data_IF_728296455702
#
_entry.id   IF_728296455702
#
_cell.length_a   1.000
_cell.length_b   1.000
_cell.length_c   1.000
_cell.angle_alpha   90.00
_cell.angle_beta   90.00
_cell.angle_gamma   90.00
#
_symmetry.space_group_name_H-M   'P 1'
#
loop_
_entity.id
_entity.type
_entity.pdbx_description
1 polymer ?
#
# COMPACT_ATOMS: atom_id res chain seq x y z
N UNK A 1 26.59 32.92 16.09
CA UNK A 1 25.39 32.54 14.94
C UNK A 1 24.76 31.11 15.09
N UNK A 2 24.38 30.91 16.00
CA UNK A 2 23.69 29.64 15.75
C UNK A 2 22.44 29.04 15.12
N UNK A 3 22.03 30.03 14.17
CA UNK A 3 21.04 29.72 13.64
C UNK A 3 21.13 28.76 12.23
N UNK A 4 22.85 28.76 11.95
CA UNK A 4 23.27 28.33 11.07
C UNK A 4 23.53 26.97 10.96
N UNK A 5 24.16 26.13 12.00
CA UNK A 5 24.68 25.37 12.52
C UNK A 5 23.29 24.15 12.51
N UNK A 6 22.77 24.94 13.46
CA UNK A 6 20.70 24.04 13.47
C UNK A 6 20.84 23.95 11.56
N UNK A 7 20.63 25.00 10.63
CA UNK A 7 20.08 24.88 9.74
C UNK A 7 20.35 23.84 8.74
N UNK A 8 21.44 23.56 8.95
CA UNK A 8 22.75 22.69 8.36
C UNK A 8 22.71 21.41 9.04
N UNK A 9 22.44 21.18 10.01
CA UNK A 9 21.97 19.64 10.56
C UNK A 9 20.90 19.59 10.83
N UNK A 10 19.73 20.24 9.94
CA UNK A 10 18.71 19.88 9.48
C UNK A 10 18.64 19.32 8.09
N UNK A 11 19.50 20.45 7.52
CA UNK A 11 19.73 19.96 6.06
C UNK A 11 20.04 18.52 5.88
N UNK A 12 21.45 18.09 6.84
CA UNK A 12 22.08 16.73 6.59
C UNK A 12 20.85 15.91 7.04
N UNK A 13 20.08 16.21 8.05
CA UNK A 13 18.94 15.00 8.59
C UNK A 13 17.97 14.97 7.52
N UNK A 14 17.38 15.96 6.23
CA UNK A 14 16.37 15.80 5.32
C UNK A 14 17.14 14.65 4.79
N UNK A 15 18.31 14.73 4.27
CA UNK A 15 19.28 13.99 3.00
C UNK A 15 19.06 12.39 3.89
N UNK A 16 19.96 12.14 5.13
CA UNK A 16 20.01 11.08 6.26
C UNK A 16 18.67 10.19 5.93
N UNK A 17 17.36 10.88 6.48
CA UNK A 17 15.78 10.35 6.27
C UNK A 17 15.37 10.06 5.10
N UNK A 18 15.43 10.46 3.97
CA UNK A 18 15.40 9.66 2.72
C UNK A 18 15.78 8.46 2.31
N UNK A 19 17.81 8.63 2.90
CA UNK A 19 17.98 6.67 3.00
C UNK A 19 17.41 6.16 3.94
N UNK A 20 17.47 6.14 5.53
CA UNK A 20 16.71 5.93 6.48
C UNK A 20 15.57 6.58 7.05
N UNK A 21 14.32 5.66 6.69
CA UNK A 21 13.15 6.39 6.88
C UNK A 21 12.79 6.89 8.53
N UNK A 22 13.32 6.34 9.19
CA UNK A 22 13.54 6.50 10.71
C UNK A 22 13.63 7.84 11.33
N UNK A 23 14.97 8.63 10.66
CA UNK A 23 15.04 9.83 10.47
C UNK A 23 13.67 10.78 10.45
N UNK A 24 12.81 10.18 9.48
CA UNK A 24 11.80 11.92 9.48
C UNK A 24 10.86 12.75 10.46
N UNK A 25 10.71 11.61 11.14
CA UNK A 25 9.97 12.35 12.35
C UNK A 25 10.76 13.20 13.65
N UNK A 26 12.05 12.66 13.60
CA UNK A 26 13.34 13.87 13.65
C UNK A 26 13.29 15.08 13.09
N UNK A 27 13.26 15.05 12.08
CA UNK A 27 13.61 16.04 10.56
C UNK A 27 12.37 16.73 11.04
N UNK A 28 11.24 16.46 10.75
CA UNK A 28 9.77 16.84 10.96
C UNK A 28 9.77 18.05 11.98
N UNK A 29 10.13 17.45 13.22
CA UNK A 29 9.65 18.11 14.55
C UNK A 29 10.86 19.08 14.38
N UNK A 30 12.06 19.24 14.06
CA UNK A 30 13.20 20.38 13.99
C UNK A 30 12.55 21.37 12.85
N UNK A 31 11.81 20.67 11.79
CA UNK A 31 11.36 22.00 10.57
C UNK A 31 10.18 22.31 11.57
N UNK A 32 9.06 21.98 12.05
CA UNK A 32 8.64 22.55 12.48
C UNK A 32 8.90 23.89 13.77
N UNK A 33 9.81 23.43 14.88
CA UNK A 33 10.55 24.05 15.42
C UNK A 33 10.99 25.06 14.65
N UNK A 34 11.37 25.63 13.92
CA UNK A 34 12.22 26.25 13.02
C UNK A 34 11.48 27.08 12.41
N UNK A 35 10.26 27.02 12.14
CA UNK A 35 8.83 28.32 12.03
C UNK A 35 8.14 28.14 13.23
N UNK A 36 8.03 28.05 14.04
CA UNK A 36 7.63 28.08 15.45
C UNK A 36 6.14 27.17 15.26
N UNK A 37 5.80 25.99 14.34
CA UNK A 37 5.01 25.17 14.35
C UNK A 37 5.41 24.37 15.58
N UNK A 38 3.77 24.11 15.82
CA UNK A 38 3.73 22.39 16.57
C UNK A 38 4.14 21.27 16.29
N UNK A 39 3.44 20.92 14.83
CA UNK A 39 4.02 19.68 14.61
C UNK A 39 4.05 19.87 13.02
N UNK A 40 4.39 18.86 12.26
CA UNK A 40 4.90 18.87 10.84
C UNK A 40 4.63 17.60 10.06
N UNK A 41 4.04 17.75 8.75
CA UNK A 41 4.18 16.21 7.92
C UNK A 41 5.06 16.34 6.60
N UNK A 42 5.00 14.89 5.98
CA UNK A 42 6.18 14.86 4.76
C UNK A 42 4.92 14.29 4.20
N UNK A 43 3.72 14.59 3.10
CA UNK A 43 3.38 13.77 1.94
C UNK A 43 4.04 13.30 1.07
N UNK A 44 3.83 12.02 0.62
CA UNK A 44 3.91 12.01 -1.36
C UNK A 44 2.81 11.61 -1.88
N UNK A 45 2.32 12.11 -2.72
CA UNK A 45 0.89 11.49 -3.46
C UNK A 45 1.26 11.55 -5.06
N UNK A 46 0.38 10.33 -5.01
CA UNK A 46 0.53 9.99 -6.64
C UNK A 46 -0.71 9.55 -6.83
N UNK A 47 -1.88 10.09 -8.19
CA UNK A 47 -2.64 9.89 -8.08
C UNK A 47 -4.01 9.80 -7.31
N UNK A 48 -3.86 11.13 -6.24
CA UNK A 48 -4.94 11.22 -5.02
C UNK A 48 -4.34 10.15 -4.23
N UNK A 49 -3.84 9.11 -4.10
CA UNK A 49 -3.30 8.47 -3.58
C UNK A 49 -2.29 9.01 -2.30
N UNK A 50 -2.26 9.10 -1.08
CA UNK A 50 -1.29 9.66 0.01
C UNK A 50 -0.59 8.98 1.05
N UNK A 51 0.95 8.89 0.74
CA UNK A 51 1.33 8.44 1.86
C UNK A 51 2.17 9.55 3.11
N UNK A 52 1.74 9.66 4.23
CA UNK A 52 2.87 11.02 5.04
C UNK A 52 3.41 10.06 5.92
N UNK A 53 4.55 10.78 6.82
CA UNK A 53 5.16 10.72 7.70
C UNK A 53 5.08 11.99 9.08
N UNK A 54 4.58 11.70 10.22
CA UNK A 54 4.82 13.08 10.90
C UNK A 54 5.66 13.39 11.88
N UNK A 55 5.96 14.33 12.15
CA UNK A 55 6.79 14.83 13.48
C UNK A 55 6.41 13.84 14.57
N UNK A 56 4.72 13.40 14.88
CA UNK A 56 4.92 12.47 15.91
C UNK A 56 3.53 11.39 15.39
N UNK A 57 3.63 10.40 16.10
CA UNK A 57 2.52 9.03 15.87
C UNK A 57 0.86 9.69 15.71
N UNK A 58 0.64 10.47 17.20
CA UNK A 58 -0.38 11.19 17.38
C UNK A 58 -0.73 11.80 16.24
N UNK A 59 0.29 12.82 15.11
CA UNK A 59 -0.52 13.56 14.72
C UNK A 59 -0.28 13.17 13.33
N UNK A 60 0.28 11.88 12.62
CA UNK A 60 0.20 10.96 11.68
C UNK A 60 -0.73 10.67 11.94
N UNK A 61 -1.48 9.90 12.84
CA UNK A 61 -2.76 9.16 13.25
C UNK A 61 -3.90 9.83 13.05
N UNK A 62 -3.62 11.32 13.62
CA UNK A 62 -5.16 12.23 13.58
C UNK A 62 -5.07 12.93 11.87
N UNK A 63 -3.80 12.91 11.09
CA UNK A 63 -3.88 13.20 9.82
C UNK A 63 -4.52 12.00 8.61
N UNK A 64 -4.40 10.97 9.28
CA UNK A 64 -4.71 9.75 8.54
C UNK A 64 -6.30 9.68 8.44
N UNK A 65 -6.75 9.98 9.81
CA UNK A 65 -8.17 10.08 9.96
C UNK A 65 -8.86 11.44 9.13
N UNK A 66 -7.96 12.36 9.34
CA UNK A 66 -8.47 13.61 8.52
C UNK A 66 -8.44 12.71 6.80
N UNK A 67 -7.57 12.11 6.50
CA UNK A 67 -7.55 11.77 4.83
C UNK A 67 -8.87 10.79 4.83
N UNK A 68 -9.17 9.55 5.80
CA UNK A 68 -10.55 9.31 5.72
C UNK A 68 -11.55 9.82 5.70
N UNK A 69 -12.06 10.92 6.26
CA UNK A 69 -12.75 11.49 6.10
C UNK A 69 -12.86 12.22 5.16
N UNK A 70 -12.07 13.41 4.68
CA UNK A 70 -11.80 13.82 3.72
C UNK A 70 -10.79 13.64 2.64
N UNK A 71 -10.99 13.00 1.93
CA UNK A 71 -9.96 12.37 0.91
C UNK A 71 -9.09 13.54 -0.11
N UNK A 72 -7.86 13.11 0.07
CA UNK A 72 -7.08 14.21 -0.88
C UNK A 72 -7.64 14.81 -1.72
N UNK A 73 -8.35 14.34 -2.90
CA UNK A 73 -8.75 14.73 -4.18
C UNK A 73 -9.91 16.00 -3.97
N UNK A 74 -10.53 15.95 -2.72
CA UNK A 74 -11.47 16.78 -2.16
C UNK A 74 -11.40 17.70 -1.00
N UNK A 75 -9.84 17.40 -0.47
CA UNK A 75 -9.41 18.13 0.61
C UNK A 75 -9.37 19.55 -0.22
N UNK A 76 -9.99 20.65 0.12
CA UNK A 76 -10.36 22.06 -0.37
C UNK A 76 -8.30 22.87 -0.21
N UNK A 77 -8.15 22.56 1.29
CA UNK A 77 -6.91 23.20 1.68
C UNK A 77 -5.66 22.53 0.79
N UNK A 78 -5.62 21.22 0.85
CA UNK A 78 -4.89 20.99 -0.29
C UNK A 78 -4.70 20.79 -1.70
N UNK A 79 -6.23 20.88 -2.50
CA UNK A 79 -6.06 21.20 -3.75
C UNK A 79 -5.77 22.90 -4.23
N UNK A 80 -6.36 23.91 -2.79
CA UNK A 80 -5.62 25.01 -3.26
C UNK A 80 -4.27 25.18 -2.95
N UNK A 81 -3.61 25.03 -2.70
CA UNK A 81 -1.62 24.40 -2.13
C UNK A 81 -1.38 24.42 -3.71
N UNK A 82 -2.08 23.21 -4.35
CA UNK A 82 -1.82 22.36 -5.43
C UNK A 82 -2.05 23.89 -6.75
N UNK A 83 -2.79 24.20 -6.82
CA UNK A 83 -3.54 25.18 -7.54
C UNK A 83 -2.84 26.58 -7.65
N UNK A 84 -2.23 26.95 -6.43
CA UNK A 84 -1.74 27.93 -6.11
C UNK A 84 -0.43 27.77 -6.84
N UNK A 85 0.19 27.58 -6.86
CA UNK A 85 1.61 26.40 -7.59
C UNK A 85 2.78 27.60 -7.47
N UNK A 86 2.89 28.16 -6.24
CA UNK A 86 4.12 28.88 -6.00
C UNK A 86 4.91 27.78 -4.95
N UNK A 87 6.68 28.52 -5.86
CA UNK A 87 7.77 28.05 -5.55
C UNK A 87 8.47 28.46 -4.20
N UNK A 88 7.48 28.16 -3.82
CA UNK A 88 7.90 28.68 -1.96
C UNK A 88 6.70 27.67 -0.66
N UNK A 89 6.89 28.09 -0.01
CA UNK A 89 5.91 28.12 1.57
C UNK A 89 4.91 29.28 1.28
N UNK A 90 3.67 28.73 1.35
CA UNK A 90 2.32 29.46 1.74
C UNK A 90 1.14 29.36 3.02
N UNK A 91 1.06 30.22 3.64
CA UNK A 91 0.09 30.35 4.45
C UNK A 91 -1.63 30.05 4.04
N UNK A 92 -2.07 29.00 5.11
CA UNK A 92 -3.71 28.96 4.50
C UNK A 92 -3.99 30.41 4.29
N UNK A 93 -3.66 31.66 4.91
CA UNK A 93 -4.20 32.76 4.61
C UNK A 93 -3.87 33.11 2.96
N UNK A 94 -2.90 32.50 2.37
CA UNK A 94 -2.78 33.21 1.23
C UNK A 94 -3.87 32.52 -0.13
N UNK A 95 -4.43 31.37 0.40
CA UNK A 95 -5.49 30.25 -0.26
C UNK A 95 -6.68 30.65 0.38
N UNK A 96 -7.06 31.09 1.42
CA UNK A 96 -8.35 31.13 1.94
C UNK A 96 -8.65 32.46 2.63
N UNK A 97 -9.67 33.33 2.52
CA UNK A 97 -10.22 33.94 3.29
C UNK A 97 -10.95 33.76 5.22
N UNK A 98 -10.83 35.14 5.46
CA UNK A 98 -11.13 34.79 6.94
C UNK A 98 -13.08 33.90 6.70
N UNK A 99 -13.60 35.07 5.99
CA UNK A 99 -15.20 34.06 5.58
C UNK A 99 -15.31 32.78 5.18
N UNK A 100 -14.23 32.20 4.25
CA UNK A 100 -14.35 30.94 3.99
C UNK A 100 -13.52 30.22 4.86
N UNK A 101 -12.45 30.36 5.68
CA UNK A 101 -11.87 29.71 6.74
C UNK A 101 -13.19 29.72 8.18
N UNK A 102 -13.86 30.53 8.45
CA UNK A 102 -15.14 30.26 9.19
C UNK A 102 -16.34 29.30 8.74
N UNK A 103 -16.20 29.00 7.46
CA UNK A 103 -17.21 27.94 7.33
C UNK A 103 -16.87 26.35 6.83
N UNK A 104 -15.31 26.71 6.11
CA UNK A 104 -14.66 25.24 5.87
C UNK A 104 -14.83 24.23 7.08
N UNK A 105 -15.41 22.89 6.87
CA UNK A 105 -15.59 22.24 7.46
C UNK A 105 -13.72 21.09 8.30
N UNK A 106 -13.15 21.37 7.33
CA UNK A 106 -12.00 20.86 7.89
C UNK A 106 -11.41 21.36 8.89
N UNK A 107 -11.47 23.11 8.65
CA UNK A 107 -11.21 24.06 10.23
C UNK A 107 -11.92 23.84 11.17
N UNK A 108 -13.43 24.31 10.90
CA UNK A 108 -14.23 24.24 12.05
C UNK A 108 -14.54 22.84 13.04
N UNK A 109 -14.61 21.63 12.18
CA UNK A 109 -15.38 20.41 12.79
C UNK A 109 -13.80 19.53 13.38
N UNK A 110 -13.15 20.02 12.46
CA UNK A 110 -11.28 19.32 12.71
C UNK A 110 -10.00 20.23 13.32
N UNK A 111 -9.23 20.71 12.51
CA UNK A 111 -8.52 21.29 12.68
C UNK A 111 -8.37 22.23 14.41
N UNK A 112 -9.26 23.37 14.38
CA UNK A 112 -9.48 24.60 15.19
C UNK A 112 -9.95 23.01 16.38
N UNK A 113 -10.65 22.35 16.83
CA UNK A 113 -10.84 21.76 17.64
C UNK A 113 -9.67 21.06 18.50
N UNK A 114 -8.98 20.55 17.76
CA UNK A 114 -7.87 20.23 17.86
C UNK A 114 -6.67 20.58 18.20
N UNK A 115 -6.69 21.95 18.17
CA UNK A 115 -5.68 22.85 18.46
C UNK A 115 -4.76 23.36 17.30
N UNK A 116 -5.11 23.04 16.30
CA UNK A 116 -4.64 23.56 14.89
C UNK A 116 -5.36 24.68 13.99
N UNK A 117 -4.83 24.74 12.53
CA UNK A 117 -6.19 25.54 11.72
C UNK A 117 -5.32 26.61 11.38
N UNK A 118 -3.46 26.85 11.79
CA UNK A 118 -2.56 27.66 10.85
C UNK A 118 -1.11 27.09 10.46
N UNK A 119 -1.51 26.61 9.14
CA UNK A 119 -0.69 25.81 8.62
C UNK A 119 0.52 26.74 7.43
N UNK A 120 1.37 26.13 6.81
CA UNK A 120 2.24 26.73 6.38
C UNK A 120 2.53 25.46 5.52
N UNK A 121 2.42 25.49 3.86
CA UNK A 121 3.22 24.16 3.26
C UNK A 121 3.70 24.40 1.65
N UNK A 122 3.74 23.76 1.07
CA UNK A 122 4.42 23.80 0.28
C UNK A 122 4.11 22.79 -0.66
N UNK A 123 4.06 22.36 -2.26
CA UNK A 123 3.73 21.56 -3.16
C UNK A 123 4.96 21.60 -3.99
N UNK A 124 5.58 20.06 -4.27
CA UNK A 124 6.69 20.22 -4.92
C UNK A 124 6.69 19.09 -5.74
N UNK A 125 6.31 19.32 -7.05
CA UNK A 125 6.17 18.06 -8.46
C UNK A 125 7.38 17.28 -8.28
N UNK A 126 7.28 16.47 -8.90
CA UNK A 126 8.51 15.66 -9.11
C UNK A 126 8.36 14.98 -10.47
N UNK A 127 9.91 14.81 -11.36
CA UNK A 127 9.53 14.65 -12.65
C UNK A 127 8.81 12.81 -13.07
N UNK A 128 8.95 12.34 -12.08
CA UNK A 128 8.19 11.13 -11.74
C UNK A 128 6.82 11.60 -11.79
N UNK A 129 5.92 12.27 -11.47
CA UNK A 129 4.49 12.45 -11.87
C UNK A 129 3.93 12.64 -10.56
N UNK A 130 4.87 12.08 -9.13
CA UNK A 130 4.39 12.71 -7.92
C UNK A 130 4.34 13.83 -7.37
N UNK A 131 4.00 14.24 -6.45
CA UNK A 131 3.72 15.32 -5.22
C UNK A 131 4.61 15.13 -4.24
N UNK A 132 5.48 15.80 -3.55
CA UNK A 132 5.71 15.60 -2.34
C UNK A 132 4.98 17.31 -1.69
N UNK A 133 4.52 17.22 -0.31
CA UNK A 133 3.89 18.22 0.12
C UNK A 133 5.03 18.52 1.15
N UNK A 134 5.20 19.24 1.79
CA UNK A 134 6.03 19.56 3.40
C UNK A 134 4.86 20.29 3.79
N UNK A 135 4.31 20.13 5.12
CA UNK A 135 3.36 20.85 6.05
C UNK A 135 3.83 20.95 7.30
N UNK A 136 3.50 22.60 7.86
CA UNK A 136 3.65 22.27 9.37
C UNK A 136 2.76 23.15 9.82
N UNK A 137 2.27 22.69 11.22
CA UNK A 137 0.58 23.26 10.98
C UNK A 137 1.10 23.40 13.03
N UNK A 138 0.17 24.70 13.12
CA UNK A 138 0.10 25.54 13.95
C UNK A 138 -1.19 26.25 14.89
N UNK A 139 -1.09 26.41 16.10
CA UNK A 139 -2.65 26.52 16.57
C UNK A 139 -3.11 27.89 15.59
N UNK A 140 -4.62 27.73 15.55
CA UNK A 140 -4.90 28.90 14.81
C UNK A 140 -5.51 30.14 15.65
N UNK A 141 -4.96 29.85 17.33
CA UNK A 141 -5.11 31.03 18.29
C UNK A 141 -3.68 31.54 17.82
N UNK A 142 -2.46 31.17 17.50
CA UNK A 142 -1.26 32.15 17.50
C UNK A 142 -1.21 32.64 16.13
N UNK A 143 -2.35 32.68 15.55
CA UNK A 143 -2.24 32.89 13.88
C UNK A 143 -0.91 32.44 13.06
N UNK A 144 -1.02 33.00 11.49
CA UNK A 144 0.29 32.99 10.70
C UNK A 144 1.69 32.62 11.19
N UNK A 145 2.09 32.14 10.42
CA UNK A 145 3.58 31.91 10.58
C UNK A 145 4.35 32.93 9.86
N UNK A 146 4.86 33.80 10.51
CA UNK A 146 5.56 34.83 10.05
C UNK A 146 6.37 34.96 8.86
N UNK A 147 6.90 36.07 8.37
CA UNK A 147 7.79 36.08 7.32
C UNK A 147 9.02 35.72 6.88
N UNK A 148 9.59 35.47 8.18
CA UNK A 148 10.80 34.77 8.54
C UNK A 148 10.89 33.37 9.21
N UNK A 149 9.88 32.71 9.51
CA UNK A 149 9.84 31.38 9.38
C UNK A 149 9.23 30.86 8.31
N UNK A 150 8.18 31.47 7.37
CA UNK A 150 8.05 31.39 5.60
C UNK A 150 9.51 31.43 5.05
N UNK A 151 10.56 32.36 5.20
CA UNK A 151 11.83 32.60 4.90
C UNK A 151 12.81 31.33 5.14
N UNK A 152 12.44 31.38 6.35
CA UNK A 152 13.89 29.96 6.85
C UNK A 152 13.14 28.53 6.45
N UNK A 153 11.58 28.45 5.85
CA UNK A 153 11.50 27.30 5.28
C UNK A 153 11.65 27.19 3.82
N UNK A 154 11.66 28.70 3.27
CA UNK A 154 12.26 28.19 1.65
C UNK A 154 13.47 28.08 1.47
N UNK A 155 14.21 27.96 2.41
CA UNK A 155 15.72 27.51 2.23
C UNK A 155 15.78 25.51 2.46
N UNK A 156 14.96 25.45 2.88
CA UNK A 156 14.94 23.86 2.88
C UNK A 156 14.19 23.27 2.48
N UNK A 157 13.20 23.87 1.03
CA UNK A 157 12.37 23.35 -0.20
C UNK A 157 13.13 22.68 -0.92
N UNK A 158 14.19 23.34 -1.36
CA UNK A 158 15.48 22.61 -2.24
C UNK A 158 15.72 21.26 -1.73
N UNK A 159 15.99 21.29 -0.53
CA UNK A 159 16.58 20.25 0.31
C UNK A 159 15.93 18.54 0.15
N UNK A 160 14.19 19.16 0.46
CA UNK A 160 12.94 18.26 0.41
C UNK A 160 12.99 17.57 -1.14
N UNK A 161 13.05 18.36 -2.05
CA UNK A 161 13.12 18.39 -3.08
C UNK A 161 13.70 17.30 -4.14
N UNK A 162 15.36 17.58 -3.31
CA UNK A 162 16.05 17.21 -4.01
C UNK A 162 16.28 15.80 -2.90
N UNK A 163 16.03 15.56 -1.36
CA UNK A 163 15.62 14.10 -0.43
C UNK A 163 14.79 12.93 -1.42
N UNK A 164 13.84 13.84 -1.70
CA UNK A 164 12.24 13.13 -2.34
C UNK A 164 12.81 12.90 -3.61
N UNK A 165 13.14 13.33 -4.30
CA UNK A 165 13.58 12.40 -5.76
C UNK A 165 14.94 11.00 -5.13
N UNK A 166 15.67 11.27 -4.79
CA UNK A 166 16.76 10.37 -3.75
C UNK A 166 16.16 9.11 -3.28
N UNK A 167 14.82 9.33 -2.64
CA UNK A 167 14.19 8.23 -1.65
C UNK A 167 13.43 7.35 -2.39
N UNK A 168 12.50 8.41 -3.52
CA UNK A 168 12.08 7.86 -4.66
C UNK A 168 12.83 6.89 -4.95
N UNK A 169 13.91 7.38 -5.88
CA UNK A 169 14.87 6.64 -6.46
C UNK A 169 15.44 5.39 -5.66
N UNK A 170 15.56 5.54 -4.76
CA UNK A 170 16.14 4.33 -3.75
C UNK A 170 15.32 3.16 -3.62
N UNK A 171 13.94 3.55 -3.47
CA UNK A 171 12.71 2.70 -3.34
C UNK A 171 12.69 1.68 -4.71
N UNK A 172 12.80 2.81 -6.02
CA UNK A 172 12.78 1.60 -6.95
C UNK A 172 14.05 0.34 -7.42
N UNK A 173 14.88 1.30 -6.70
CA UNK A 173 16.06 -0.28 -6.66
C UNK A 173 16.01 -1.11 -6.11
N UNK A 174 15.28 -0.63 -4.93
CA UNK A 174 15.23 -1.64 -3.57
C UNK A 174 13.98 -2.79 -3.91
N UNK A 175 13.07 -2.18 -4.72
CA UNK A 175 11.75 -2.83 -5.12
C UNK A 175 12.27 -4.14 -6.18
N UNK A 176 13.46 -3.02 -7.25
CA UNK A 176 14.21 -4.30 -8.32
C UNK A 176 14.88 -5.58 -7.28
N UNK A 177 16.20 -5.07 -6.97
CA UNK A 177 17.00 -5.79 -5.88
C UNK A 177 15.70 -6.96 -5.12
N UNK A 178 14.80 -6.95 -4.28
CA UNK A 178 14.15 -8.12 -3.93
C UNK A 178 12.94 -8.51 -5.18
N UNK A 179 12.84 -7.99 -6.31
CA UNK A 179 12.24 -8.88 -7.52
C UNK A 179 13.49 -10.10 -7.67
N UNK A 180 14.78 -9.16 -8.18
CA UNK A 180 15.50 -9.83 -8.68
C UNK A 180 16.35 -11.33 -7.31
N UNK A 181 16.05 -11.29 -6.38
CA UNK A 181 16.40 -12.00 -5.66
C UNK A 181 15.55 -13.03 -5.39
N UNK A 182 14.13 -12.89 -5.52
CA UNK A 182 13.09 -13.73 -6.17
C UNK A 182 13.22 -14.86 -7.16
N UNK A 183 13.63 -14.10 -8.39
CA UNK A 183 14.53 -14.63 -9.34
C UNK A 183 15.38 -15.69 -9.36
N UNK A 184 16.85 -15.06 -8.58
CA UNK A 184 17.71 -16.09 -8.08
C UNK A 184 17.56 -17.55 -7.61
N UNK A 185 16.22 -17.22 -6.84
CA UNK A 185 15.45 -18.49 -5.99
C UNK A 185 14.56 -19.04 -7.14
N UNK A 186 14.48 -18.66 -7.90
CA UNK A 186 13.67 -19.12 -9.20
C UNK A 186 12.03 -19.40 -9.24
N UNK A 187 11.35 -18.29 -8.32
CA UNK A 187 10.34 -17.53 -8.38
C UNK A 187 9.89 -16.06 -9.03
N UNK A 188 8.89 -16.74 -10.25
CA UNK A 188 8.37 -15.64 -11.04
C UNK A 188 7.88 -14.49 -9.55
N UNK A 189 8.25 -13.59 -9.39
CA UNK A 189 7.70 -12.33 -8.43
C UNK A 189 7.74 -11.13 -9.78
N UNK A 190 6.65 -10.04 -8.65
CA UNK A 190 6.51 -8.73 -9.52
C UNK A 190 6.32 -7.74 -7.98
N UNK A 191 6.13 -6.61 -8.00
CA UNK A 191 6.22 -5.72 -7.15
C UNK A 191 5.11 -5.14 -7.23
N UNK A 192 3.91 -4.63 -7.01
CA UNK A 192 2.79 -4.02 -6.93
C UNK A 192 2.76 -2.73 -6.39
N UNK A 193 2.04 -1.65 -7.06
CA UNK A 193 1.91 -0.23 -6.70
C UNK A 193 0.40 -0.12 -5.81
N UNK A 194 0.53 0.92 -5.58
CA UNK A 194 -0.86 1.26 -4.27
C UNK A 194 -2.44 0.79 -4.98
N UNK A 195 -2.55 0.87 -6.21
CA UNK A 195 -3.70 0.48 -6.57
C UNK A 195 -3.76 -0.74 -7.76
N UNK A 196 -2.51 -1.41 -7.25
CA UNK A 196 -2.13 -2.98 -7.59
C UNK A 196 -1.34 -3.06 -9.27
N UNK A 197 -1.47 -1.72 -9.93
CA UNK A 197 -0.65 -1.47 -11.12
C UNK A 197 1.34 -2.24 -10.69
N UNK A 198 1.48 -2.64 -12.19
CA UNK A 198 3.19 -3.12 -11.79
C UNK A 198 4.29 -2.15 -11.72
N UNK A 199 4.47 -2.34 -10.65
CA UNK A 199 6.21 -1.20 -10.56
C UNK A 199 7.22 -1.92 -11.30
N UNK A 200 7.45 -3.24 -10.75
CA UNK A 200 8.48 -4.24 -11.14
C UNK A 200 8.50 -5.48 -11.45
N UNK A 201 8.85 -6.35 -12.25
CA UNK A 201 8.55 -7.77 -12.41
C UNK A 201 9.55 -8.50 -13.19
N UNK A 202 9.58 -9.51 -12.43
CA UNK A 202 11.45 -10.30 -12.66
C UNK A 202 10.94 -11.10 -13.87
N UNK A 203 12.01 -11.34 -14.30
CA UNK A 203 12.06 -12.02 -15.91
C UNK A 203 11.04 -13.72 -16.08
N UNK A 204 11.38 -14.71 -14.89
CA UNK A 204 10.44 -15.33 -14.48
C UNK A 204 8.53 -14.95 -14.46
N UNK A 205 8.61 -13.77 -14.01
CA UNK A 205 6.99 -13.74 -13.73
C UNK A 205 7.19 -12.77 -15.39
N UNK A 206 7.70 -12.11 -16.07
CA UNK A 206 7.63 -11.76 -17.37
C UNK A 206 7.04 -12.58 -18.40
N UNK A 207 7.80 -13.75 -18.74
CA UNK A 207 7.28 -15.02 -19.26
C UNK A 207 5.63 -15.66 -18.89
N UNK A 208 5.54 -15.27 -17.56
CA UNK A 208 3.97 -15.50 -17.86
C UNK A 208 2.79 -14.56 -18.09
N UNK A 209 3.73 -13.42 -18.71
CA UNK A 209 2.95 -12.82 -19.57
C UNK A 209 2.74 -12.12 -21.37
N UNK A 210 1.83 -12.80 -22.02
CA UNK A 210 0.48 -12.09 -21.62
C UNK A 210 -0.14 -13.23 -21.03
N UNK A 211 -0.07 -14.56 -21.33
CA UNK A 211 -0.78 -15.79 -20.90
C UNK A 211 -1.43 -16.49 -19.68
N UNK A 212 -1.29 -15.85 -18.21
CA UNK A 212 -1.45 -15.83 -17.33
C UNK A 212 -1.88 -14.59 -16.46
N UNK A 213 -0.85 -13.48 -16.47
CA UNK A 213 -1.10 -11.98 -16.01
C UNK A 213 -1.23 -11.16 -17.47
N UNK A 214 -1.79 -10.28 -16.98
CA UNK A 214 -1.97 -8.80 -18.17
C UNK A 214 -1.75 -7.63 -17.44
N UNK A 215 -0.50 -6.96 -17.65
CA UNK A 215 -0.21 -5.70 -17.33
C UNK A 215 -1.30 -4.64 -17.85
N UNK A 216 -1.64 -3.96 -17.17
CA UNK A 216 -2.75 -3.25 -17.50
C UNK A 216 -2.54 -1.76 -16.52
N UNK A 217 -2.68 -0.36 -17.64
CA UNK A 217 -2.58 0.34 -16.41
C UNK A 217 -2.89 0.65 -15.33
N UNK A 218 -4.51 0.16 -14.85
CA UNK A 218 -5.34 0.42 -14.05
C UNK A 218 -4.35 -0.56 -12.33
N UNK A 219 -3.89 -1.73 -13.03
CA UNK A 219 -3.27 -2.83 -11.95
C UNK A 219 -3.23 -4.29 -12.90
N UNK A 220 -2.29 -4.98 -12.25
CA UNK A 220 -2.08 -6.27 -12.76
C UNK A 220 -3.10 -6.93 -12.64
N UNK A 221 -3.66 -7.84 -13.46
CA UNK A 221 -4.87 -8.57 -13.94
C UNK A 221 -4.72 -10.05 -14.49
N UNK A 222 -5.62 -10.92 -14.13
CA UNK A 222 -5.24 -12.49 -14.46
C UNK A 222 -5.86 -12.42 -15.72
N UNK A 223 -5.51 -13.61 -16.54
CA UNK A 223 -6.39 -14.22 -17.86
C UNK A 223 -7.98 -14.78 -17.45
N UNK A 224 -7.59 -15.27 -15.93
CA UNK A 224 -8.87 -16.13 -15.33
C UNK A 224 -9.70 -15.11 -14.67
N UNK A 225 -11.11 -14.86 -15.19
CA UNK A 225 -11.75 -14.18 -14.86
C UNK A 225 -12.15 -14.22 -13.14
N UNK A 226 -12.30 -15.26 -12.76
CA UNK A 226 -12.84 -15.54 -10.97
C UNK A 226 -11.62 -15.54 -10.25
N UNK A 227 -10.12 -15.34 -10.76
CA UNK A 227 -8.94 -15.50 -9.81
C UNK A 227 -8.37 -13.89 -10.17
N UNK A 228 -8.88 -13.24 -10.82
CA UNK A 228 -8.66 -11.70 -11.57
C UNK A 228 -9.49 -11.10 -10.44
N UNK A 229 -10.97 -11.68 -10.51
CA UNK A 229 -11.60 -10.72 -8.69
C UNK A 229 -11.19 -10.94 -7.41
N UNK A 230 -10.62 -11.82 -7.43
CA UNK A 230 -10.11 -12.45 -6.09
C UNK A 230 -8.83 -11.48 -6.09
N UNK A 231 -8.36 -11.50 -7.15
CA UNK A 231 -6.48 -10.55 -7.11
C UNK A 231 -7.27 -8.92 -6.60
N UNK A 232 -7.86 -8.47 -7.18
CA UNK A 232 -8.52 -7.40 -7.59
C UNK A 232 -9.48 -7.15 -5.75
N UNK A 233 -9.46 -7.61 -5.27
CA UNK A 233 -10.19 -7.67 -4.07
C UNK A 233 -9.33 -8.13 -3.43
N UNK A 234 -7.87 -9.12 -2.77
CA UNK A 234 -7.11 -8.58 -2.14
C UNK A 234 -5.87 -7.21 -2.36
N UNK A 235 -5.99 -6.81 -3.79
CA UNK A 235 -5.50 -5.55 -3.95
C UNK A 235 -6.22 -4.39 -2.99
N UNK A 236 -7.56 -4.46 -3.16
CA UNK A 236 -8.65 -3.30 -2.74
C UNK A 236 -8.30 -3.16 -1.26
N UNK A 237 -8.10 -4.68 -0.33
CA UNK A 237 -7.86 -4.44 0.93
C UNK A 237 -6.42 -4.32 1.38
N UNK A 238 -5.40 -4.62 0.70
CA UNK A 238 -4.44 -3.75 1.09
C UNK A 238 -3.99 -1.94 1.40
N UNK A 239 -4.86 -1.22 0.57
CA UNK A 239 -5.49 -0.08 0.98
C UNK A 239 -6.60 0.04 2.52
N UNK A 240 -6.49 -0.56 2.70
CA UNK A 240 -6.88 -0.35 4.09
C UNK A 240 -6.29 -0.92 5.66
N UNK A 241 -5.57 0.02 5.60
CA UNK A 241 -4.33 0.30 6.75
C UNK A 241 -4.86 -0.43 8.33
N UNK A 242 -6.33 -0.23 8.33
CA UNK A 242 -6.86 -0.46 10.04
C UNK A 242 -6.72 -2.09 10.64
N UNK A 243 -7.14 -2.94 9.51
CA UNK A 243 -6.97 -4.47 9.37
C UNK A 243 -5.68 -5.30 9.40
N UNK A 244 -5.14 -6.06 9.90
CA UNK A 244 -4.31 -7.04 9.69
C UNK A 244 -4.26 -7.30 8.14
N UNK A 245 -3.34 -7.60 7.85
CA UNK A 245 -3.51 -7.11 6.27
C UNK A 245 -2.54 -9.25 6.09
N UNK A 246 -2.76 -10.15 6.34
CA UNK A 246 -2.40 -11.48 6.15
C UNK A 246 -2.03 -11.41 4.85
N UNK A 247 -0.91 -12.21 4.47
CA UNK A 247 -0.21 -13.17 3.24
C UNK A 247 -1.67 -13.42 2.48
N UNK A 248 -2.01 -13.32 1.32
CA UNK A 248 -3.03 -14.07 0.46
C UNK A 248 -2.77 -15.07 -0.59
N UNK A 249 -3.08 -16.52 -0.35
CA UNK A 249 -3.18 -17.01 -1.79
C UNK A 249 -3.69 -17.52 -2.89
N UNK A 250 -3.78 -17.36 -3.78
CA UNK A 250 -4.84 -17.23 -4.54
C UNK A 250 -4.62 -18.29 -5.52
N UNK A 251 -5.38 -19.02 -6.29
CA UNK A 251 -5.18 -20.50 -7.29
C UNK A 251 -5.59 -19.61 -8.68
N UNK A 252 -4.37 -19.97 -9.47
CA UNK A 252 -4.90 -20.01 -10.91
C UNK A 252 -4.84 -21.28 -11.42
N UNK A 253 -5.93 -21.43 -12.16
CA UNK A 253 -6.61 -22.59 -13.48
C UNK A 253 -5.49 -22.62 -14.44
N UNK A 254 -5.16 -23.84 -14.55
CA UNK A 254 -4.80 -24.65 -16.10
C UNK A 254 -5.08 -23.74 -17.45
N UNK A 255 -4.49 -23.40 -17.95
CA UNK A 255 -5.75 -23.23 -19.00
C UNK A 255 -4.29 -23.59 -20.17
N UNK A 256 -3.84 -24.57 -20.47
CA UNK A 256 -3.07 -25.46 -21.23
C UNK A 256 -1.40 -25.25 -20.89
N UNK A 257 -1.31 -24.75 -19.18
CA UNK A 257 -0.06 -24.77 -18.59
C UNK A 257 -0.11 -25.45 -17.33
N UNK A 258 0.80 -25.68 -16.16
CA UNK A 258 0.47 -26.13 -14.93
C UNK A 258 -0.60 -24.74 -13.97
N UNK A 259 -1.08 -25.48 -13.42
CA UNK A 259 -1.99 -24.54 -12.38
C UNK A 259 -0.23 -24.00 -10.84
N UNK A 260 -1.17 -22.51 -10.93
CA UNK A 260 -0.37 -22.24 -10.04
C UNK A 260 -1.23 -21.58 -9.19
N UNK A 261 -0.02 -21.19 -7.92
CA UNK A 261 -0.96 -20.17 -6.94
C UNK A 261 0.01 -19.18 -6.57
N UNK A 262 -0.81 -17.63 -6.77
CA UNK A 262 -0.25 -16.55 -6.44
C UNK A 262 -0.71 -16.06 -5.16
N UNK A 263 0.95 -15.92 -4.27
CA UNK A 263 0.20 -15.92 -2.92
C UNK A 263 1.05 -14.15 -3.55
N UNK A 264 0.08 -13.09 -2.39
CA UNK A 264 0.13 -11.46 -2.24
C UNK A 264 0.43 -11.61 -0.88
N UNK A 265 1.81 -10.60 -0.77
CA UNK A 265 2.52 -10.52 0.35
C UNK A 265 2.65 -9.04 0.79
N UNK A 266 1.50 -8.24 1.79
CA UNK A 266 1.87 -6.51 1.73
C UNK A 266 2.95 -6.67 2.14
N UNK A 267 3.86 -5.23 1.48
CA UNK A 267 4.49 -4.47 2.10
C UNK A 267 3.77 -3.77 3.66
N UNK A 268 4.47 -4.08 4.74
CA UNK A 268 4.46 -3.13 5.40
C UNK A 268 5.68 -3.16 6.54
N UNK A 269 5.29 -2.54 7.49
CA UNK A 269 6.52 -1.59 8.49
C UNK A 269 7.78 -1.06 7.75
N UNK A 270 8.68 -1.31 8.27
CA UNK A 270 10.19 -0.17 7.49
C UNK A 270 10.20 -0.18 5.93
N UNK A 271 9.73 -1.08 5.08
CA UNK A 271 9.27 -1.61 3.51
C UNK A 271 8.36 -0.43 3.62
N UNK A 272 7.67 -0.25 4.14
CA UNK A 272 6.27 1.02 3.98
C UNK A 272 6.86 2.32 4.17
N UNK A 273 7.84 2.89 3.13
CA UNK A 273 8.61 4.03 3.50
C UNK A 273 7.45 5.27 2.52
N UNK A 274 7.49 6.59 2.84
CA UNK A 274 6.99 8.10 2.40
C UNK A 274 7.26 7.68 0.63
N UNK A 275 8.95 7.38 0.23
CA UNK A 275 8.93 7.72 -0.67
C UNK A 275 8.64 6.28 -1.86
N UNK A 276 8.03 5.27 -1.08
CA UNK A 276 7.40 3.83 -1.35
C UNK A 276 6.19 3.97 -1.95
N UNK A 277 5.85 3.80 -3.33
CA UNK A 277 4.42 3.30 -3.60
C UNK A 277 3.98 1.80 -3.38
N UNK A 278 5.31 0.99 -3.31
CA UNK A 278 5.02 -0.22 -2.93
C UNK A 278 3.88 -0.96 -1.99
N UNK A 279 2.69 -1.32 -2.72
CA UNK A 279 1.77 -2.04 -1.71
C UNK A 279 2.04 -3.51 -1.45
N UNK A 280 2.25 -4.15 -2.46
CA UNK A 280 2.42 -6.02 -2.29
C UNK A 280 3.77 -6.29 -3.15
N UNK A 281 4.09 -7.29 -2.44
CA UNK A 281 4.86 -8.52 -3.35
C UNK A 281 4.28 -9.77 -4.06
N UNK A 282 4.08 -9.78 -5.07
CA UNK A 282 3.63 -10.97 -5.80
C UNK A 282 4.37 -12.19 -5.98
N UNK A 283 4.25 -13.47 -5.61
CA UNK A 283 4.70 -15.06 -6.47
C UNK A 283 3.86 -15.74 -6.63
N UNK A 284 4.28 -16.35 -7.73
CA UNK A 284 3.76 -16.98 -8.67
C UNK A 284 4.43 -18.57 -8.54
N UNK A 285 3.90 -19.30 -7.90
CA UNK A 285 4.16 -20.89 -8.17
C UNK A 285 3.51 -21.46 -8.65
N UNK A 286 4.46 -22.32 -9.42
CA UNK A 286 3.95 -23.73 -10.25
C UNK A 286 3.64 -24.16 -9.41
N UNK A 287 2.42 -25.44 -9.43
CA UNK A 287 1.81 -26.22 -8.28
C UNK A 287 2.16 -27.64 -9.39
N UNK A 288 3.11 -28.50 -8.80
CA UNK A 288 3.80 -29.82 -9.56
C UNK A 288 2.88 -30.86 -9.81
N UNK A 289 2.85 -31.64 -10.52
CA UNK A 289 2.19 -32.94 -10.60
C UNK A 289 3.06 -34.01 -10.03
N UNK A 290 2.58 -34.79 -8.67
CA UNK A 290 3.15 -35.57 -7.96
C UNK A 290 3.31 -35.30 -6.47
N UNK A 291 2.43 -36.34 -5.74
CA UNK A 291 2.18 -36.51 -4.61
C UNK A 291 1.24 -35.04 -3.72
N UNK A 292 -0.01 -35.87 -4.03
CA UNK A 292 -1.27 -35.26 -3.51
C UNK A 292 -0.88 -34.36 -2.05
N UNK A 293 -1.62 -33.14 -1.43
CA UNK A 293 -0.98 -32.42 -0.84
C UNK A 293 -1.34 -32.83 0.85
N UNK A 294 -0.81 -32.88 1.58
CA UNK A 294 -1.26 -33.07 2.82
C UNK A 294 -2.68 -31.80 3.43
N UNK A 295 -3.45 -32.72 3.60
CA UNK A 295 -4.72 -31.76 4.43
C UNK A 295 -4.21 -30.12 4.97
N UNK A 296 -3.09 -30.48 5.73
CA UNK A 296 -2.65 -29.43 6.43
C UNK A 296 -2.16 -28.18 5.68
N UNK A 297 -1.48 -28.50 4.57
CA UNK A 297 -0.83 -27.30 3.66
C UNK A 297 -2.28 -26.39 2.98
N UNK A 298 -3.41 -27.70 2.36
CA UNK A 298 -4.21 -26.86 1.59
C UNK A 298 -4.83 -25.42 2.37
N UNK A 299 -5.11 -26.22 3.80
CA UNK A 299 -5.77 -25.68 4.67
C UNK A 299 -5.24 -24.16 4.64
N UNK A 300 -3.91 -24.43 5.15
CA UNK A 300 -2.95 -22.97 5.35
C UNK A 300 -2.83 -22.16 3.78
N UNK A 301 -3.11 -22.73 2.80
CA UNK A 301 -2.79 -21.54 1.64
C UNK A 301 -4.25 -21.10 1.67
N UNK A 302 -5.22 -21.62 1.28
CA UNK A 302 -6.64 -21.04 1.06
C UNK A 302 -7.70 -20.86 2.52
N UNK A 303 -6.93 -20.41 3.63
CA UNK A 303 -7.45 -19.91 5.22
C UNK A 303 -8.61 -21.04 5.00
N UNK A 304 -8.79 -22.59 4.62
CA UNK A 304 -9.66 -23.77 4.75
C UNK A 304 -10.00 -23.68 6.27
N UNK A 305 -11.12 -23.89 7.18
CA UNK A 305 -11.56 -24.47 7.72
C UNK A 305 -10.65 -25.91 8.34
N UNK A 306 -11.01 -26.41 9.38
CA UNK A 306 -10.14 -28.53 9.48
C UNK A 306 -11.61 -29.03 9.06
N UNK A 307 -12.66 -28.31 9.01
CA UNK A 307 -13.89 -28.98 8.26
C UNK A 307 -13.80 -28.98 6.65
N UNK A 308 -13.74 -27.78 6.27
CA UNK A 308 -13.57 -27.26 4.76
C UNK A 308 -12.21 -28.30 4.01
N UNK A 309 -11.31 -28.61 4.94
CA UNK A 309 -9.83 -28.95 4.68
C UNK A 309 -10.65 -30.56 4.09
N UNK A 310 -11.12 -31.04 5.64
CA UNK A 310 -11.81 -32.55 5.42
C UNK A 310 -12.25 -32.77 4.30
N UNK A 311 -13.04 -32.39 3.90
CA UNK A 311 -14.04 -31.96 3.03
C UNK A 311 -13.23 -32.20 1.41
N UNK A 312 -12.24 -30.78 1.12
CA UNK A 312 -11.48 -30.69 -0.14
C UNK A 312 -10.47 -31.83 -0.28
N UNK A 313 -10.26 -32.71 0.71
CA UNK A 313 -9.17 -33.51 0.51
C UNK A 313 -9.63 -35.34 0.09
N UNK A 314 -11.18 -35.40 0.76
CA UNK A 314 -11.75 -35.78 0.29
C UNK A 314 -12.46 -35.82 -1.15
N UNK A 315 -12.98 -35.00 -1.67
CA UNK A 315 -13.00 -34.24 -2.95
C UNK A 315 -11.72 -34.93 -3.82
N UNK A 316 -10.73 -34.11 -3.42
CA UNK A 316 -9.43 -34.04 -4.26
C UNK A 316 -9.17 -36.10 -4.69
N UNK A 317 -9.37 -36.43 -3.81
CA UNK A 317 -9.21 -38.34 -3.60
C UNK A 317 -10.47 -38.67 -4.91
N UNK A 318 -10.78 -38.01 -5.43
CA UNK A 318 -12.12 -38.37 -6.42
C UNK A 318 -13.23 -38.84 -6.00
N UNK A 319 -13.50 -38.33 -4.46
CA UNK A 319 -15.12 -38.86 -4.22
C UNK A 319 -16.07 -37.69 -4.24
N UNK A 320 -16.98 -38.26 -5.38
CA UNK A 320 -18.51 -37.50 -5.14
C UNK A 320 -18.76 -36.80 -3.90
N UNK A 321 -19.66 -36.02 -3.79
CA UNK A 321 -19.99 -34.81 -2.81
C UNK A 321 -20.65 -35.78 -1.54
N UNK A 322 -21.95 -36.69 -2.17
CA UNK A 322 -22.38 -37.62 -1.16
C UNK A 322 -21.26 -38.59 -0.94
N UNK A 323 -20.40 -39.37 -1.63
CA UNK A 323 -19.44 -40.42 -1.06
C UNK A 323 -18.29 -39.52 -0.05
N UNK A 324 -17.78 -38.22 -0.22
CA UNK A 324 -17.15 -37.26 1.00
C UNK A 324 -18.10 -37.24 2.09
N UNK A 325 -19.26 -36.90 1.52
CA UNK A 325 -20.53 -36.60 3.34
C UNK A 325 -20.54 -37.93 4.08
N UNK A 326 -20.94 -39.23 2.89
CA UNK A 326 -20.78 -40.73 4.32
C UNK A 326 -19.70 -40.37 4.66
N UNK A 327 -18.27 -40.60 4.18
CA UNK A 327 -16.74 -40.13 5.06
C UNK A 327 -16.63 -39.67 6.35
N UNK A 328 -17.36 -38.02 6.19
CA UNK A 328 -17.00 -37.34 7.04
C UNK A 328 -17.85 -37.33 8.12
N UNK A 329 -19.10 -38.41 8.16
CA UNK A 329 -20.05 -38.25 9.11
C UNK A 329 -21.43 -36.83 8.88
N UNK A 330 -21.35 -36.39 7.57
CA UNK A 330 -21.94 -35.72 7.45
C UNK A 330 -23.20 -35.56 6.31
N UNK A 331 -24.24 -34.79 6.41
CA UNK A 331 -25.40 -34.71 5.18
C UNK A 331 -24.88 -34.56 3.83
N UNK A 332 -25.22 -34.76 3.05
CA UNK A 332 -24.58 -34.77 1.51
C UNK A 332 -25.22 -32.80 1.11
N UNK A 333 -26.57 -32.50 2.30
CA UNK A 333 -27.09 -31.15 1.84
C UNK A 333 -25.77 -30.46 2.86
N UNK A 334 -24.77 -30.56 3.72
CA UNK A 334 -24.20 -30.05 4.16
C UNK A 334 -22.40 -29.90 3.32
N UNK A 335 -22.55 -31.24 3.00
CA UNK A 335 -21.14 -31.16 2.05
C UNK A 335 -21.11 -29.92 0.69
N UNK A 336 -22.10 -30.40 0.11
CA UNK A 336 -22.87 -29.39 -0.88
C UNK A 336 -22.57 -27.75 -0.50
N UNK A 337 -22.97 -27.87 0.53
CA UNK A 337 -23.08 -25.90 1.06
C UNK A 337 -21.02 -25.98 1.59
N UNK A 338 -20.82 -26.45 2.05
CA UNK A 338 -19.50 -26.84 2.24
C UNK A 338 -18.55 -26.78 1.50
N UNK A 339 -18.88 -27.88 0.05
CA UNK A 339 -18.41 -27.32 -1.10
C UNK A 339 -18.34 -25.92 -1.53
N UNK A 340 -19.46 -25.64 -1.74
CA UNK A 340 -19.38 -24.36 -2.45
C UNK A 340 -18.57 -23.35 -1.57
N UNK A 341 -18.77 -23.03 -0.37
CA UNK A 341 -17.73 -22.09 0.45
C UNK A 341 -16.09 -22.64 0.05
N UNK A 342 -15.55 -23.76 -0.19
CA UNK A 342 -14.80 -23.85 -0.66
C UNK A 342 -14.28 -23.94 -2.01
N UNK A 343 -15.19 -23.86 -2.90
CA UNK A 343 -15.18 -23.14 -4.33
C UNK A 343 -15.00 -21.64 -4.16
N UNK A 344 -15.69 -20.96 -3.39
CA UNK A 344 -15.14 -19.37 -3.57
C UNK A 344 -14.37 -19.15 -2.60
N UNK A 345 -13.71 -19.53 -1.48
CA UNK A 345 -12.59 -19.59 -0.86
C UNK A 345 -11.27 -20.13 -1.98
N UNK A 346 -11.12 -21.00 -2.83
CA UNK A 346 -10.48 -21.84 -3.73
C UNK A 346 -10.74 -21.18 -4.85
N UNK A 347 -11.56 -19.69 -5.61
CA UNK A 347 -11.51 -19.74 -6.81
C UNK A 347 -12.18 -20.48 -7.70
N UNK A 348 -12.90 -21.55 -7.87
CA UNK A 348 -12.73 -22.68 -8.43
C UNK A 348 -14.35 -22.55 -8.14
N UNK A 349 -15.24 -22.43 -10.11
CA UNK A 349 -16.11 -22.72 -10.47
C UNK A 349 -16.96 -23.78 -10.48
N UNK A 350 -16.36 -25.27 -10.65
CA UNK A 350 -16.40 -26.60 -10.71
C UNK A 350 -15.41 -27.49 -9.89
N UNK A 351 -16.15 -28.95 -9.18
CA UNK A 351 -15.23 -29.67 -8.42
C UNK A 351 -14.25 -29.94 -9.37
N UNK A 352 -14.70 -30.28 -10.96
CA UNK A 352 -13.41 -30.89 -11.54
C UNK A 352 -12.01 -30.09 -11.39
N UNK A 353 -12.20 -28.62 -11.38
CA UNK A 353 -11.61 -27.55 -11.43
C UNK A 353 -10.94 -27.45 -10.09
N UNK A 354 -11.49 -27.60 -8.72
CA UNK A 354 -11.07 -27.51 -7.66
C UNK A 354 -10.22 -28.88 -7.67
N UNK A 355 -10.57 -29.94 -7.76
CA UNK A 355 -9.91 -31.39 -7.77
C UNK A 355 -8.36 -31.12 -8.43
N UNK A 356 -8.59 -30.29 -9.92
CA UNK A 356 -7.27 -30.07 -10.69
C UNK A 356 -6.58 -29.54 -9.86
N UNK A 357 -6.77 -28.27 -9.03
CA UNK A 357 -6.14 -27.71 -8.38
C UNK A 357 -5.19 -28.35 -7.24
N UNK A 358 -6.28 -29.22 -6.45
CA UNK A 358 -6.01 -29.49 -4.79
C UNK A 358 -4.70 -30.64 -5.10
N UNK A 359 -5.20 -31.22 -6.23
CA UNK A 359 -3.94 -32.65 -6.67
C UNK A 359 -2.57 -31.67 -7.08
N UNK A 360 -2.56 -30.67 -7.01
CA UNK A 360 -1.43 -30.33 -7.83
C UNK A 360 -0.58 -29.09 -6.91
N UNK A 361 -0.73 -28.60 -5.42
CA UNK A 361 -0.56 -27.56 -4.60
C UNK A 361 0.14 -28.19 -3.75
N UNK A 362 1.64 -28.47 -3.92
CA UNK A 362 2.47 -28.60 -3.72
C UNK A 362 3.93 -27.64 -3.19
N UNK A 363 4.08 -27.57 -2.08
CA UNK A 363 5.18 -26.42 -1.86
C UNK A 363 6.53 -26.73 -2.23
N UNK A 364 7.57 -26.34 -3.10
CA UNK A 364 8.89 -26.90 -3.19
C UNK A 364 9.56 -26.70 -1.71
N UNK A 365 10.57 -27.61 -2.08
CA UNK A 365 11.04 -28.09 -0.90
C UNK A 365 12.73 -26.90 -0.80
#
# INVERSE_FOLDING_TARGET
MPGSEFENSLIDGIYEAAIVPEGWARVLRDTARLAGCREALLGTVLDNEARLVASSPDFAEGYEEILRRIPFAVNERAQRLIVHGRHGFITDADVFSDEELASEPLYQDILIPAGYGSGVATAIAAPTGDMTIVHCERSFSEGSVDAGGIAALDRLRAHFARAGLLGRRLAMERARAASQALEMMGLPAAVLGLRGELIEANALFQDLMPGVFHDRAARLALAHAPADEMLAAAIAALARPDLPQPVRSLPIPSRGGAPMVLHVAPVSGQARDVFSFASAIVVATPVLPGAGPQAGVIAGLFDLTPAEARLAAAIASAHTPREAARRLGVTEATARTTLKRILAKTGTRRQADLVGLLKSATLPR
#
